data_IF_086677680365
#
_entry.id   IF_086677680365
#
_cell.length_a   1.000
_cell.length_b   1.000
_cell.length_c   1.000
_cell.angle_alpha   90.00
_cell.angle_beta   90.00
_cell.angle_gamma   90.00
#
_symmetry.space_group_name_H-M   'P 1'
#
loop_
_entity.id
_entity.type
_entity.pdbx_description
1 polymer ?
#
# COMPACT_ATOMS: atom_id res chain seq x y z
N UNK A 1 -56.84 -96.19 -12.12
CA UNK A 1 -57.15 -97.38 -11.38
C UNK A 1 -55.37 -97.20 -10.96
N UNK A 2 -55.38 -97.13 -9.70
CA UNK A 2 -54.19 -97.81 -8.65
C UNK A 2 -53.40 -97.83 -9.12
N UNK A 3 -52.36 -98.02 -8.64
CA UNK A 3 -52.45 -97.59 -7.11
C UNK A 3 -50.32 -97.40 -6.50
N UNK A 4 -50.61 -97.00 -5.89
CA UNK A 4 -49.75 -97.27 -4.50
C UNK A 4 -47.71 -96.78 -4.88
N UNK A 5 -47.36 -96.01 -3.71
CA UNK A 5 -46.37 -96.02 -2.56
C UNK A 5 -44.84 -96.46 -2.66
N UNK A 6 -43.88 -95.68 -2.45
CA UNK A 6 -42.28 -96.14 -1.76
C UNK A 6 -41.66 -95.09 -3.25
N UNK A 7 -40.35 -94.70 -2.75
CA UNK A 7 -39.79 -94.19 -1.46
C UNK A 7 -39.18 -92.75 -1.45
N UNK A 8 -39.61 -92.11 -0.53
CA UNK A 8 -38.31 -90.71 -0.39
C UNK A 8 -36.84 -91.35 0.27
N UNK A 9 -35.56 -91.17 -0.30
CA UNK A 9 -34.67 -91.29 -0.25
C UNK A 9 -33.51 -91.18 -1.13
N UNK A 10 -32.39 -90.27 -1.11
CA UNK A 10 -31.59 -90.10 0.32
C UNK A 10 -30.41 -88.92 -0.51
N UNK A 11 -29.93 -88.64 0.84
CA UNK A 11 -29.06 -87.84 1.28
C UNK A 11 -29.32 -86.28 2.12
N UNK A 12 -30.19 -86.51 3.10
CA UNK A 12 -30.83 -85.47 4.31
C UNK A 12 -29.90 -86.37 5.48
N UNK A 13 -28.98 -85.39 5.40
CA UNK A 13 -27.70 -85.50 6.87
C UNK A 13 -28.41 -85.37 8.33
N UNK A 14 -28.70 -86.03 9.07
CA UNK A 14 -28.90 -85.70 10.55
C UNK A 14 -28.58 -84.54 11.13
N UNK A 15 -28.96 -84.22 11.99
CA UNK A 15 -28.58 -82.41 13.08
C UNK A 15 -27.05 -82.94 13.53
N UNK A 16 -26.76 -84.01 14.27
CA UNK A 16 -25.50 -83.71 14.48
C UNK A 16 -24.36 -84.01 13.19
N UNK A 17 -25.06 -84.66 12.06
CA UNK A 17 -24.09 -84.96 11.06
C UNK A 17 -23.87 -83.60 10.27
N UNK A 18 -24.94 -82.64 10.39
CA UNK A 18 -24.87 -81.12 9.59
C UNK A 18 -24.13 -80.71 10.93
N UNK A 19 -23.84 -80.38 12.34
CA UNK A 19 -23.09 -80.01 13.49
C UNK A 19 -21.41 -80.36 12.78
N UNK A 20 -21.39 -81.48 13.00
CA UNK A 20 -20.29 -81.89 12.55
C UNK A 20 -19.53 -81.80 11.21
N UNK A 21 -20.47 -81.21 10.12
CA UNK A 21 -20.10 -80.89 8.77
C UNK A 21 -19.44 -79.35 9.06
N UNK A 22 -20.63 -78.58 10.28
CA UNK A 22 -20.14 -77.16 9.79
C UNK A 22 -18.49 -77.04 10.98
N UNK A 23 -18.31 -77.97 12.18
CA UNK A 23 -17.07 -77.65 12.40
C UNK A 23 -16.20 -78.14 11.47
N UNK A 24 -16.00 -78.94 10.96
CA UNK A 24 -15.02 -79.31 10.06
C UNK A 24 -15.17 -78.32 8.92
N UNK A 25 -15.87 -77.43 8.32
CA UNK A 25 -15.52 -76.16 7.79
C UNK A 25 -15.34 -75.11 8.06
N UNK A 26 -15.35 -74.33 9.74
CA UNK A 26 -14.97 -73.93 9.86
C UNK A 26 -14.88 -73.59 11.81
N UNK A 27 -14.50 -74.80 12.12
CA UNK A 27 -13.92 -74.91 13.58
C UNK A 27 -14.85 -74.55 14.90
N UNK A 28 -14.73 -73.55 15.57
CA UNK A 28 -15.08 -73.29 16.76
C UNK A 28 -15.46 -71.90 16.40
N UNK A 29 -15.84 -71.55 14.81
CA UNK A 29 -15.64 -69.97 15.05
C UNK A 29 -17.47 -69.43 14.91
N UNK A 30 -18.00 -70.58 14.85
CA UNK A 30 -19.50 -70.51 14.54
C UNK A 30 -20.53 -71.63 14.98
N UNK A 31 -21.30 -70.92 15.93
CA UNK A 31 -22.25 -72.25 16.75
C UNK A 31 -23.70 -71.90 16.21
N UNK A 32 -23.96 -73.25 16.03
CA UNK A 32 -25.20 -73.72 15.54
C UNK A 32 -26.97 -73.04 16.71
N UNK A 33 -27.39 -72.15 16.67
CA UNK A 33 -28.18 -72.08 17.86
C UNK A 33 -30.02 -72.68 17.65
N UNK A 34 -30.17 -73.27 16.49
CA UNK A 34 -31.11 -73.51 16.32
C UNK A 34 -30.87 -75.62 15.92
N UNK A 35 -32.29 -76.11 15.84
CA UNK A 35 -32.03 -77.87 15.25
C UNK A 35 -31.91 -77.14 13.61
N UNK A 36 -31.45 -78.41 13.07
CA UNK A 36 -31.03 -78.44 11.51
C UNK A 36 -32.21 -79.63 10.96
N UNK A 37 -33.32 -79.11 9.70
CA UNK A 37 -34.01 -79.84 9.39
C UNK A 37 -34.28 -79.97 8.19
N UNK A 38 -33.65 -79.51 7.64
CA UNK A 38 -33.56 -79.62 5.83
C UNK A 38 -32.24 -78.66 5.16
N UNK A 39 -31.96 -78.77 4.12
CA UNK A 39 -30.61 -77.81 3.71
C UNK A 39 -31.48 -76.62 3.28
N UNK A 40 -32.31 -76.31 2.62
CA UNK A 40 -33.26 -75.58 2.03
C UNK A 40 -34.04 -74.55 3.06
N UNK A 41 -34.07 -74.80 4.51
CA UNK A 41 -34.67 -74.01 5.91
C UNK A 41 -33.11 -72.86 6.16
N UNK A 42 -33.67 -71.95 6.76
CA UNK A 42 -33.08 -71.03 7.19
C UNK A 42 -32.70 -72.04 8.79
N UNK A 43 -31.39 -71.57 9.35
CA UNK A 43 -30.99 -72.08 10.89
C UNK A 43 -30.41 -70.81 11.68
N UNK A 44 -30.64 -70.43 12.68
CA UNK A 44 -29.91 -69.68 13.49
C UNK A 44 -28.34 -69.75 13.39
N UNK A 45 -27.54 -69.26 13.08
CA UNK A 45 -26.12 -69.05 13.61
C UNK A 45 -25.89 -68.14 14.42
N UNK A 46 -24.86 -68.32 15.19
CA UNK A 46 -23.92 -67.27 16.12
C UNK A 46 -22.45 -67.62 15.80
N UNK A 47 -22.05 -66.15 15.12
CA UNK A 47 -20.35 -66.19 14.92
C UNK A 47 -20.21 -65.38 16.12
N UNK A 48 -18.85 -66.73 16.91
CA UNK A 48 -18.29 -66.19 17.95
C UNK A 48 -17.33 -65.55 18.32
N UNK A 49 -16.77 -64.96 17.47
CA UNK A 49 -15.79 -63.89 17.09
C UNK A 49 -16.72 -62.01 17.64
N UNK A 50 -17.53 -61.93 16.62
CA UNK A 50 -18.22 -60.66 16.96
C UNK A 50 -19.82 -61.16 17.87
N UNK A 51 -20.03 -62.29 18.31
CA UNK A 51 -21.19 -62.74 19.27
C UNK A 51 -22.59 -62.55 18.74
N UNK A 52 -22.29 -61.61 17.26
CA UNK A 52 -24.04 -61.84 16.61
C UNK A 52 -24.71 -62.80 16.07
N UNK A 53 -25.77 -62.99 16.51
CA UNK A 53 -26.73 -64.05 15.54
C UNK A 53 -27.65 -63.65 14.30
N UNK A 54 -27.76 -64.46 13.35
CA UNK A 54 -28.02 -64.66 12.28
C UNK A 54 -28.91 -65.94 11.89
N UNK A 55 -29.88 -65.41 10.72
CA UNK A 55 -30.53 -66.34 10.02
C UNK A 55 -29.58 -66.43 8.65
N UNK A 56 -29.27 -67.96 8.17
CA UNK A 56 -28.67 -68.23 7.61
C UNK A 56 -29.48 -69.63 6.41
N UNK A 57 -29.44 -69.92 5.04
CA UNK A 57 -29.74 -71.18 4.68
C UNK A 57 -29.27 -72.47 4.74
N UNK A 58 -29.16 -73.37 5.20
CA UNK A 58 -27.92 -74.45 5.74
C UNK A 58 -27.33 -74.58 4.51
N UNK A 59 -27.44 -74.65 3.11
CA UNK A 59 -27.31 -75.11 2.14
C UNK A 59 -26.20 -73.79 1.50
N UNK A 60 -26.31 -72.72 1.80
CA UNK A 60 -25.50 -71.24 1.41
C UNK A 60 -24.69 -71.49 2.59
N UNK A 61 -24.43 -71.56 3.41
CA UNK A 61 -23.87 -71.58 4.60
C UNK A 61 -22.28 -72.63 4.19
N UNK A 62 -22.88 -74.25 4.16
CA UNK A 62 -22.23 -75.32 3.86
C UNK A 62 -21.79 -75.14 1.99
N UNK A 63 -22.64 -74.45 1.28
CA UNK A 63 -21.79 -75.08 0.22
C UNK A 63 -21.41 -73.73 -1.06
N UNK A 64 -21.94 -72.39 -0.50
CA UNK A 64 -21.98 -71.56 -1.05
C UNK A 64 -20.69 -70.21 -0.45
N UNK A 65 -20.39 -70.93 1.11
CA UNK A 65 -19.46 -70.26 1.67
C UNK A 65 -20.08 -68.81 2.03
N UNK A 66 -21.34 -68.40 1.96
CA UNK A 66 -22.06 -67.31 3.01
C UNK A 66 -21.62 -67.55 4.67
N UNK A 67 -20.94 -66.28 5.04
CA UNK A 67 -20.55 -66.11 6.55
C UNK A 67 -21.01 -64.94 7.19
N UNK A 68 -20.50 -64.71 8.15
CA UNK A 68 -20.89 -63.50 8.99
C UNK A 68 -20.98 -62.10 8.05
N UNK A 69 -21.69 -61.41 7.93
CA UNK A 69 -21.72 -59.89 6.55
C UNK A 69 -21.01 -59.61 7.21
N UNK A 70 -20.42 -58.50 8.28
CA UNK A 70 -20.09 -57.67 9.47
C UNK A 70 -18.51 -58.07 9.39
N UNK A 71 -18.22 -59.06 9.48
CA UNK A 71 -16.87 -59.97 9.88
C UNK A 71 -16.42 -59.53 7.90
N UNK A 72 -17.02 -60.44 7.16
CA UNK A 72 -16.82 -60.52 5.67
C UNK A 72 -15.96 -59.09 5.39
N UNK A 73 -16.63 -58.05 5.50
CA UNK A 73 -16.31 -57.03 5.25
C UNK A 73 -15.43 -55.94 6.21
N UNK A 74 -14.69 -56.93 7.03
CA UNK A 74 -13.95 -55.86 7.72
C UNK A 74 -12.17 -56.63 8.81
N UNK A 75 -11.76 -57.58 7.77
CA UNK A 75 -10.50 -58.01 8.53
C UNK A 75 -10.27 -59.25 7.48
N UNK A 76 -9.33 -58.84 6.45
CA UNK A 76 -8.11 -59.81 6.14
C UNK A 76 -7.02 -58.75 5.76
N UNK A 77 -7.10 -57.29 5.65
CA UNK A 77 -5.82 -56.41 4.71
C UNK A 77 -5.70 -55.03 5.50
N UNK A 78 -6.07 -54.72 6.72
CA UNK A 78 -5.88 -53.62 8.11
C UNK A 78 -5.13 -53.57 8.29
N UNK A 79 -3.40 -52.96 7.73
CA UNK A 79 -2.51 -52.78 8.12
C UNK A 79 -2.80 -51.55 9.88
N UNK A 80 -1.81 -52.45 10.59
CA UNK A 80 -1.96 -51.89 11.99
C UNK A 80 -1.07 -50.26 11.38
N UNK A 81 -1.04 -49.79 12.99
CA UNK A 81 -0.15 -48.00 12.64
C UNK A 81 1.02 -48.70 13.01
N UNK A 82 1.75 -49.75 13.31
CA UNK A 82 2.99 -49.70 13.26
C UNK A 82 3.50 -50.04 12.12
N UNK A 83 2.70 -50.96 11.24
CA UNK A 83 2.72 -51.22 9.97
C UNK A 83 3.03 -50.22 9.18
N UNK A 84 2.30 -49.48 8.88
CA UNK A 84 2.14 -47.97 8.24
C UNK A 84 2.96 -47.26 8.70
N UNK A 85 3.51 -46.93 9.76
CA UNK A 85 4.74 -46.24 10.06
C UNK A 85 5.72 -47.29 9.51
N UNK A 86 6.19 -48.51 9.46
CA UNK A 86 7.37 -49.18 8.78
C UNK A 86 6.93 -48.78 6.95
N UNK A 87 5.91 -49.17 6.66
CA UNK A 87 6.11 -48.85 5.16
C UNK A 87 6.28 -47.30 4.63
N UNK A 88 6.36 -46.29 5.73
CA UNK A 88 6.60 -45.35 5.45
C UNK A 88 8.25 -44.80 5.18
N UNK A 89 8.61 -45.52 6.14
CA UNK A 89 10.23 -45.56 6.76
C UNK A 89 10.95 -46.23 5.45
N UNK A 90 9.95 -47.47 5.00
CA UNK A 90 11.13 -48.10 3.82
C UNK A 90 10.27 -47.54 2.68
N UNK A 91 9.99 -46.46 2.38
CA UNK A 91 9.45 -46.18 1.22
C UNK A 91 10.14 -44.51 0.75
N UNK A 92 10.63 -43.87 1.99
CA UNK A 92 11.16 -42.89 2.19
C UNK A 92 11.93 -42.18 3.19
N UNK A 93 12.48 -43.74 3.80
CA UNK A 93 13.50 -43.36 5.35
C UNK A 93 13.15 -42.27 6.10
N UNK A 94 14.46 -41.49 6.40
CA UNK A 94 13.79 -40.69 7.83
C UNK A 94 13.58 -38.84 7.12
N UNK A 95 12.96 -38.76 6.00
CA UNK A 95 12.52 -37.82 4.76
C UNK A 95 10.96 -37.21 5.85
N UNK A 96 10.65 -38.43 6.19
CA UNK A 96 9.15 -38.08 6.72
C UNK A 96 8.44 -38.70 7.87
N UNK A 97 7.89 -37.65 9.18
CA UNK A 97 7.51 -38.56 10.51
C UNK A 97 5.92 -38.14 10.48
N UNK A 98 6.07 -39.49 11.36
CA UNK A 98 4.58 -39.49 11.68
C UNK A 98 3.91 -39.05 12.29
N UNK A 99 2.89 -38.24 12.84
CA UNK A 99 2.33 -37.75 14.02
C UNK A 99 1.04 -37.78 14.40
N UNK A 100 0.12 -38.26 13.64
CA UNK A 100 -0.48 -39.08 13.75
C UNK A 100 -1.24 -40.58 13.83
N UNK A 101 -1.92 -41.12 14.26
CA UNK A 101 -2.26 -42.62 14.45
C UNK A 101 -3.25 -43.02 12.49
N UNK A 102 -2.54 -44.35 12.40
CA UNK A 102 -3.26 -44.67 11.34
C UNK A 102 -4.34 -45.37 11.60
N UNK A 103 -5.69 -45.27 11.08
CA UNK A 103 -7.09 -45.91 11.38
C UNK A 103 -7.24 -46.72 10.30
N UNK A 104 -7.15 -46.15 8.92
CA UNK A 104 -7.75 -47.06 7.70
C UNK A 104 -6.79 -46.21 6.43
N UNK A 105 -6.84 -46.70 5.39
CA UNK A 105 -6.13 -46.41 4.06
C UNK A 105 -6.71 -45.01 3.48
N UNK A 106 -7.75 -44.69 3.73
CA UNK A 106 -8.25 -43.49 3.45
C UNK A 106 -8.76 -42.61 4.75
N UNK A 107 -8.47 -42.72 5.60
CA UNK A 107 -8.34 -41.11 6.64
C UNK A 107 -7.27 -40.82 6.90
N UNK A 108 -6.60 -39.56 6.85
CA UNK A 108 -6.08 -38.68 7.20
C UNK A 108 -5.49 -39.31 7.82
N UNK A 109 -3.79 -38.83 7.70
CA UNK A 109 -2.55 -39.15 8.91
C UNK A 109 -2.22 -38.07 8.73
N UNK A 110 -2.22 -37.20 10.20
CA UNK A 110 -0.63 -35.79 10.34
C UNK A 110 0.76 -36.13 10.13
N UNK A 111 1.33 -36.00 9.02
CA UNK A 111 2.91 -36.39 8.47
C UNK A 111 3.60 -35.20 8.97
N UNK A 112 4.91 -35.13 9.25
CA UNK A 112 6.10 -33.79 9.12
C UNK A 112 6.39 -34.52 7.82
N UNK A 113 7.01 -33.14 6.79
CA UNK A 113 8.10 -33.36 5.51
C UNK A 113 9.59 -33.23 6.85
N UNK A 114 10.30 -33.60 6.59
CA UNK A 114 11.28 -32.76 7.65
C UNK A 114 12.61 -31.94 7.14
N UNK A 115 12.62 -32.03 5.55
CA UNK A 115 13.21 -31.15 5.42
C UNK A 115 12.95 -29.75 5.01
N UNK A 116 11.38 -30.19 4.46
CA UNK A 116 11.15 -28.09 4.42
C UNK A 116 10.16 -28.14 5.58
N UNK A 117 10.16 -28.53 7.16
CA UNK A 117 9.40 -28.74 8.18
C UNK A 117 7.98 -28.72 8.35
N UNK A 118 7.25 -28.68 6.68
CA UNK A 118 5.91 -28.92 6.78
C UNK A 118 4.73 -29.66 7.54
N UNK A 119 4.17 -29.71 8.21
CA UNK A 119 3.06 -30.55 8.72
C UNK A 119 1.74 -30.53 7.87
N UNK A 120 1.38 -31.35 7.66
CA UNK A 120 0.23 -31.88 6.66
C UNK A 120 -0.72 -33.09 7.17
N UNK A 121 -1.93 -33.05 6.47
CA UNK A 121 -3.03 -34.40 6.72
C UNK A 121 -2.36 -35.00 5.05
N UNK A 122 -2.25 -36.56 5.25
CA UNK A 122 -2.05 -36.97 4.26
C UNK A 122 -2.92 -38.20 3.72
N UNK A 123 -3.68 -38.62 2.93
CA UNK A 123 -4.40 -39.64 2.63
C UNK A 123 -3.05 -40.96 2.41
N UNK A 124 -3.02 -41.84 3.25
CA UNK A 124 -2.06 -42.62 3.73
C UNK A 124 -1.84 -43.81 1.97
N UNK A 125 -2.61 -44.24 1.42
CA UNK A 125 -3.13 -44.92 0.07
C UNK A 125 -2.09 -43.85 -0.80
N UNK A 126 -2.95 -42.78 -1.01
CA UNK A 126 -1.83 -41.85 -2.03
C UNK A 126 -0.41 -41.57 -1.42
N UNK A 127 -0.08 -41.32 -0.40
CA UNK A 127 0.95 -41.14 0.05
C UNK A 127 1.97 -42.25 -0.34
N UNK A 128 1.47 -43.45 -0.38
CA UNK A 128 2.47 -44.87 -0.52
C UNK A 128 2.47 -44.94 -1.86
N UNK A 129 1.44 -44.84 -3.19
CA UNK A 129 1.67 -44.61 -4.49
C UNK A 129 2.53 -43.51 -5.12
N UNK A 130 2.98 -42.79 -4.06
CA UNK A 130 3.81 -41.81 -4.50
C UNK A 130 3.30 -40.08 -4.63
N UNK A 131 2.82 -40.01 -3.56
CA UNK A 131 2.08 -38.55 -3.53
C UNK A 131 3.07 -38.17 -2.10
N UNK A 132 3.74 -37.09 -2.73
CA UNK A 132 4.98 -35.97 -1.62
C UNK A 132 4.22 -34.89 -1.34
N UNK A 133 5.08 -34.14 -0.34
CA UNK A 133 5.00 -32.90 0.60
C UNK A 133 4.77 -32.22 -0.72
N UNK A 134 3.86 -31.15 -0.42
CA UNK A 134 2.73 -30.37 -1.42
C UNK A 134 3.47 -29.07 -1.54
N UNK A 135 4.26 -28.58 -0.27
CA UNK A 135 4.76 -27.53 -0.70
C UNK A 135 6.42 -27.44 -1.67
N UNK A 136 6.87 -28.49 -1.63
CA UNK A 136 8.10 -29.16 -2.36
C UNK A 136 7.96 -29.56 -3.67
N UNK A 137 6.60 -29.86 -3.94
CA UNK A 137 6.07 -29.80 -5.16
C UNK A 137 5.56 -28.92 -5.65
N UNK A 138 5.08 -27.93 -5.11
CA UNK A 138 4.73 -26.50 -5.52
C UNK A 138 6.15 -26.04 -5.84
N UNK A 139 6.90 -25.91 -5.44
CA UNK A 139 8.24 -24.89 -5.70
C UNK A 139 8.97 -26.07 -6.77
N UNK A 140 9.27 -27.01 -6.89
CA UNK A 140 9.64 -27.58 -7.92
C UNK A 140 8.70 -27.19 -9.69
N UNK A 141 7.64 -27.27 -9.53
CA UNK A 141 6.83 -27.23 -10.33
C UNK A 141 6.57 -25.99 -10.84
N UNK A 142 6.64 -24.77 -9.98
CA UNK A 142 7.15 -23.13 -10.15
C UNK A 142 8.53 -22.93 -10.83
N UNK A 143 9.65 -23.79 -10.46
CA UNK A 143 10.96 -23.49 -11.20
C UNK A 143 10.70 -24.03 -12.15
N UNK A 144 10.17 -25.25 -12.66
CA UNK A 144 9.87 -26.01 -14.01
C UNK A 144 8.99 -24.62 -14.77
N UNK A 145 8.28 -24.33 -14.24
CA UNK A 145 7.51 -23.24 -15.55
C UNK A 145 7.79 -21.84 -15.52
N UNK A 146 9.13 -21.66 -14.38
CA UNK A 146 9.57 -20.41 -14.81
C UNK A 146 10.28 -20.17 -16.13
N UNK A 147 9.82 -18.87 -16.64
CA UNK A 147 10.44 -18.18 -17.65
C UNK A 147 12.11 -18.15 -17.28
N UNK A 148 12.83 -18.31 -18.12
CA UNK A 148 14.39 -18.32 -18.20
C UNK A 148 14.40 -16.33 -18.53
N UNK A 149 15.38 -16.05 -18.60
CA UNK A 149 15.67 -14.39 -18.83
C UNK A 149 15.66 -14.30 -20.41
N UNK A 150 16.80 -15.51 -21.41
CA UNK A 150 15.97 -15.60 -22.93
C UNK A 150 15.10 -15.41 -23.18
N UNK A 151 13.89 -16.08 -22.60
CA UNK A 151 12.53 -16.36 -23.01
C UNK A 151 11.69 -15.20 -22.89
N UNK A 152 12.11 -14.33 -21.20
CA UNK A 152 11.76 -13.07 -21.03
C UNK A 152 12.22 -12.10 -22.24
N UNK A 153 13.28 -12.12 -22.54
CA UNK A 153 13.97 -10.58 -23.43
C UNK A 153 13.21 -11.28 -25.04
N UNK A 154 12.57 -12.52 -25.68
CA UNK A 154 12.06 -12.80 -26.41
C UNK A 154 10.44 -12.34 -26.57
N UNK A 155 10.11 -11.95 -25.61
CA UNK A 155 8.53 -11.35 -25.01
C UNK A 155 8.79 -10.53 -25.34
N UNK A 156 9.55 -9.86 -24.47
CA UNK A 156 9.67 -8.13 -24.68
C UNK A 156 9.72 -7.46 -25.25
N UNK A 157 10.59 -7.97 -26.87
CA UNK A 157 11.09 -7.70 -27.96
C UNK A 157 9.72 -7.57 -28.77
N UNK A 158 9.12 -9.01 -28.70
CA UNK A 158 7.92 -9.15 -29.47
C UNK A 158 6.51 -8.41 -29.27
N UNK A 159 7.06 -7.83 -27.64
CA UNK A 159 5.84 -7.22 -27.41
C UNK A 159 5.37 -5.68 -27.87
N UNK A 160 7.10 -5.27 -27.72
CA UNK A 160 7.45 -3.49 -27.94
C UNK A 160 8.62 -3.38 -28.90
N UNK A 161 9.17 -4.66 -29.66
CA UNK A 161 10.33 -4.65 -30.49
C UNK A 161 11.17 -3.36 -29.82
N UNK A 162 11.99 -2.69 -30.61
CA UNK A 162 12.90 -2.08 -30.05
C UNK A 162 12.46 -0.49 -29.18
N UNK A 163 11.33 -0.40 -28.71
CA UNK A 163 10.95 0.66 -27.66
C UNK A 163 11.48 0.40 -26.20
N UNK A 164 11.63 -0.69 -25.79
CA UNK A 164 12.47 -0.56 -24.68
C UNK A 164 13.55 -1.45 -24.42
N UNK A 165 14.58 -0.92 -23.32
CA UNK A 165 15.64 -2.39 -23.59
C UNK A 165 15.40 -2.86 -22.40
N UNK A 166 15.83 -4.11 -21.82
CA UNK A 166 15.95 -4.84 -20.27
C UNK A 166 17.09 -4.48 -20.12
N UNK A 167 17.80 -3.89 -18.64
CA UNK A 167 19.00 -3.53 -18.00
C UNK A 167 19.49 -4.17 -17.26
N UNK A 168 18.43 -5.08 -16.53
CA UNK A 168 18.89 -5.99 -15.70
C UNK A 168 18.48 -7.72 -15.50
N UNK A 169 19.02 -8.79 -14.89
CA UNK A 169 18.38 -9.88 -15.10
C UNK A 169 17.00 -10.41 -14.72
N UNK A 170 16.19 -11.19 -15.39
CA UNK A 170 14.91 -11.25 -15.35
C UNK A 170 15.00 -12.56 -14.10
N UNK A 171 15.15 -12.39 -12.57
CA UNK A 171 14.44 -13.66 -12.05
C UNK A 171 13.34 -14.38 -11.92
N UNK A 172 12.31 -13.67 -11.84
CA UNK A 172 10.89 -13.98 -12.05
C UNK A 172 10.05 -12.67 -11.81
N UNK A 173 8.44 -13.61 -12.28
CA UNK A 173 7.33 -12.52 -12.85
C UNK A 173 6.64 -11.33 -11.88
N UNK A 174 7.37 -11.70 -10.62
CA UNK A 174 6.86 -11.02 -9.59
C UNK A 174 8.14 -9.54 -8.84
N UNK A 175 9.28 -10.38 -9.19
CA UNK A 175 10.74 -9.78 -9.37
C UNK A 175 10.56 -8.30 -10.21
N UNK A 176 11.04 -7.13 -9.77
CA UNK A 176 11.21 -5.48 -10.54
C UNK A 176 12.75 -6.21 -11.34
N UNK A 177 12.51 -6.37 -12.46
CA UNK A 177 13.67 -5.76 -13.93
C UNK A 177 13.34 -4.15 -13.92
N UNK A 178 14.93 -3.89 -13.52
CA UNK A 178 15.39 -2.68 -14.59
C UNK A 178 14.61 -2.30 -16.05
N UNK A 179 14.59 -1.81 -16.48
CA UNK A 179 14.21 -1.44 -17.88
C UNK A 179 14.66 0.26 -18.26
N UNK A 180 14.94 0.80 -18.99
CA UNK A 180 15.17 1.52 -20.37
C UNK A 180 14.35 1.91 -21.31
N UNK A 181 13.41 2.87 -21.15
CA UNK A 181 12.28 3.26 -22.03
C UNK A 181 13.32 4.24 -23.53
N UNK A 182 13.28 3.68 -24.75
CA UNK A 182 14.61 4.18 -25.15
C UNK A 182 14.36 5.72 -25.91
N UNK A 183 12.72 6.26 -26.27
CA UNK A 183 12.11 7.32 -26.97
C UNK A 183 12.18 8.84 -25.79
N UNK A 184 12.57 8.03 -24.21
CA UNK A 184 12.34 9.15 -23.47
C UNK A 184 13.49 9.10 -22.58
N UNK A 185 14.51 8.14 -22.79
CA UNK A 185 15.34 7.99 -22.21
C UNK A 185 15.55 7.44 -20.75
N UNK A 186 14.33 7.25 -19.76
CA UNK A 186 13.99 6.86 -18.56
C UNK A 186 14.06 5.81 -18.28
N UNK A 187 15.24 5.47 -17.54
CA UNK A 187 15.28 4.21 -16.58
C UNK A 187 14.29 4.20 -15.56
N UNK A 188 13.73 2.70 -15.11
CA UNK A 188 12.46 2.44 -14.23
C UNK A 188 12.69 1.13 -13.59
N UNK A 189 12.08 0.85 -13.00
CA UNK A 189 12.38 -0.52 -12.35
C UNK A 189 10.61 -0.77 -12.54
N UNK A 190 10.44 -1.80 -13.14
CA UNK A 190 9.16 -2.37 -13.43
C UNK A 190 8.88 -4.10 -12.88
N UNK A 191 7.48 -4.33 -12.90
CA UNK A 191 7.39 -5.79 -12.34
C UNK A 191 7.42 -6.26 -13.89
N UNK A 192 7.68 -7.80 -14.24
CA UNK A 192 7.33 -8.14 -15.73
C UNK A 192 6.55 -8.18 -15.89
N UNK A 193 5.50 -8.67 -15.11
CA UNK A 193 3.73 -9.29 -15.06
C UNK A 193 3.57 -7.74 -15.47
N UNK A 194 3.51 -6.47 -15.06
CA UNK A 194 2.93 -5.56 -14.99
C UNK A 194 3.42 -4.95 -16.65
N UNK A 195 4.25 -5.37 -16.78
CA UNK A 195 5.28 -5.08 -18.19
C UNK A 195 4.03 -5.49 -19.19
N UNK A 196 4.50 -6.99 -19.55
CA UNK A 196 3.65 -7.42 -20.05
C UNK A 196 2.35 -7.37 -20.32
N UNK A 197 1.58 -7.26 -19.88
CA UNK A 197 0.46 -6.38 -19.86
C UNK A 197 0.08 -5.05 -20.16
N UNK A 198 1.43 -4.70 -20.77
CA UNK A 198 1.07 -3.29 -21.16
C UNK A 198 1.58 -1.83 -20.18
N UNK A 199 1.60 -2.56 -19.25
CA UNK A 199 1.94 -1.28 -18.01
C UNK A 199 3.62 -0.45 -19.17
N UNK A 200 3.75 0.52 -19.56
CA UNK A 200 5.15 1.10 -19.84
C UNK A 200 5.30 1.91 -19.06
N UNK A 201 6.46 3.13 -19.52
CA UNK A 201 7.30 3.95 -18.65
C UNK A 201 6.04 5.44 -18.23
N UNK A 202 6.16 5.25 -16.86
CA UNK A 202 5.95 6.04 -15.95
C UNK A 202 6.42 7.37 -16.08
N UNK A 203 7.53 7.81 -16.95
CA UNK A 203 7.49 9.39 -17.13
C UNK A 203 6.51 9.74 -18.55
N UNK A 204 6.35 8.91 -19.17
CA UNK A 204 5.52 9.09 -20.32
C UNK A 204 4.26 9.10 -20.22
N UNK A 205 3.41 8.09 -19.56
CA UNK A 205 2.10 8.38 -18.58
C UNK A 205 2.05 9.44 -17.48
N UNK A 206 2.59 9.97 -17.06
CA UNK A 206 3.04 10.81 -15.73
C UNK A 206 2.67 12.32 -16.61
N UNK A 207 3.63 12.32 -18.03
CA UNK A 207 3.11 13.56 -19.10
C UNK A 207 2.25 13.80 -19.91
N UNK A 208 1.92 12.53 -20.16
CA UNK A 208 0.25 12.33 -20.86
C UNK A 208 -1.27 12.64 -19.86
N UNK A 209 -0.70 12.63 -18.64
CA UNK A 209 -1.71 12.70 -17.76
C UNK A 209 -1.88 14.37 -17.40
N UNK A 210 -0.59 14.74 -17.15
CA UNK A 210 -0.24 16.49 -16.93
C UNK A 210 -1.09 17.24 -18.40
N UNK A 211 -0.62 16.53 -19.46
CA UNK A 211 -1.10 17.65 -20.63
C UNK A 211 -2.88 17.74 -20.72
N UNK A 212 -3.10 16.27 -20.50
CA UNK A 212 -4.40 16.34 -20.29
C UNK A 212 -5.04 17.12 -19.10
N UNK A 213 -4.67 17.26 -18.23
CA UNK A 213 -5.45 18.18 -17.00
C UNK A 213 -4.83 19.32 -17.04
N UNK A 214 -4.05 19.72 -18.09
CA UNK A 214 -3.37 21.06 -18.17
C UNK A 214 -4.31 21.70 -18.68
N UNK A 215 -5.09 23.23 -18.33
CA UNK A 215 -5.99 23.81 -18.82
C UNK A 215 -5.49 24.66 -19.99
N UNK A 216 -6.25 24.82 -21.20
CA UNK A 216 -6.26 25.92 -22.26
C UNK A 216 -5.59 27.21 -21.65
N UNK A 217 -4.98 28.44 -22.41
CA UNK A 217 -4.62 29.55 -22.13
C UNK A 217 -6.37 30.44 -22.00
N UNK A 218 -7.12 30.05 -22.89
CA UNK A 218 -8.44 30.64 -22.75
C UNK A 218 -9.24 30.23 -21.48
N UNK A 219 -9.70 29.08 -21.26
CA UNK A 219 -9.87 28.40 -19.94
C UNK A 219 -9.37 29.05 -18.85
N UNK A 220 -8.34 29.40 -19.00
CA UNK A 220 -7.25 30.12 -17.80
C UNK A 220 -8.06 31.46 -17.59
N UNK A 221 -8.09 32.21 -19.13
CA UNK A 221 -8.24 33.77 -18.95
C UNK A 221 -9.80 33.61 -17.94
N UNK A 222 -10.88 32.96 -18.68
CA UNK A 222 -12.34 32.87 -18.53
C UNK A 222 -12.00 32.48 -16.70
N UNK A 223 -11.65 32.18 -16.38
CA UNK A 223 -11.39 31.67 -14.52
C UNK A 223 -11.19 32.85 -14.33
N UNK A 224 -9.77 33.37 -14.80
CA UNK A 224 -9.68 35.03 -13.99
C UNK A 224 -10.71 35.97 -14.33
N UNK A 225 -11.57 35.99 -15.18
CA UNK A 225 -12.76 36.57 -15.85
C UNK A 225 -13.80 36.26 -14.80
N UNK A 226 -13.92 35.19 -14.42
CA UNK A 226 -14.99 34.93 -13.60
C UNK A 226 -14.89 35.25 -11.48
N UNK A 227 -13.43 35.21 -11.71
CA UNK A 227 -13.22 35.29 -10.29
C UNK A 227 -13.12 36.67 -9.51
N UNK A 228 -12.39 37.35 -10.90
CA UNK A 228 -12.16 39.01 -11.14
C UNK A 228 -12.61 39.61 -11.49
N UNK A 229 -13.28 39.37 -12.39
CA UNK A 229 -14.20 40.37 -13.50
C UNK A 229 -13.12 41.06 -14.51
N UNK A 230 -12.97 42.75 -14.71
CA UNK A 230 -11.69 43.23 -15.10
C UNK A 230 -11.24 44.08 -14.10
N UNK A 231 -10.83 43.53 -13.52
CA UNK A 231 -9.89 44.25 -12.01
C UNK A 231 -8.49 43.68 -12.63
N UNK A 232 -8.32 42.54 -13.23
CA UNK A 232 -7.15 41.96 -13.70
C UNK A 232 -6.84 41.41 -15.05
N UNK A 233 -5.92 41.50 -15.64
CA UNK A 233 -5.62 41.49 -17.50
C UNK A 233 -4.67 40.63 -17.25
N UNK A 234 -5.13 39.23 -17.96
CA UNK A 234 -3.92 38.38 -18.17
C UNK A 234 -3.37 38.69 -19.39
N UNK A 235 -2.07 39.04 -19.96
CA UNK A 235 -1.16 39.59 -20.45
C UNK A 235 0.05 38.64 -21.06
N UNK A 236 0.59 37.38 -20.30
CA UNK A 236 1.89 36.20 -20.52
C UNK A 236 0.53 35.19 -21.10
N UNK A 237 1.04 34.15 -21.38
CA UNK A 237 0.76 33.19 -22.06
C UNK A 237 0.33 31.76 -21.24
N UNK A 238 -0.49 31.58 -20.33
CA UNK A 238 -0.89 29.85 -19.65
C UNK A 238 -0.20 28.93 -20.15
N UNK A 239 0.83 28.22 -19.63
CA UNK A 239 1.30 27.49 -20.09
C UNK A 239 0.98 26.22 -18.61
N UNK A 240 1.47 26.40 -17.63
CA UNK A 240 1.19 25.15 -16.57
C UNK A 240 0.41 26.22 -15.56
N UNK A 241 -0.08 25.34 -14.19
CA UNK A 241 -0.61 25.83 -13.32
C UNK A 241 0.31 26.16 -12.04
N UNK A 242 1.56 26.12 -12.33
CA UNK A 242 3.13 26.10 -11.39
C UNK A 242 3.97 27.23 -12.25
N UNK A 243 3.74 27.45 -13.14
CA UNK A 243 4.78 28.17 -14.29
C UNK A 243 3.76 29.69 -14.10
N UNK A 244 5.26 30.34 -13.54
CA UNK A 244 4.71 31.77 -13.64
C UNK A 244 4.14 32.55 -14.67
N UNK A 245 3.04 33.25 -14.70
CA UNK A 245 2.25 34.43 -15.79
C UNK A 245 2.41 35.51 -15.65
N UNK A 246 2.54 36.41 -16.54
CA UNK A 246 2.29 37.93 -16.09
C UNK A 246 1.04 38.34 -16.31
N UNK A 247 0.24 38.66 -15.13
CA UNK A 247 -0.85 39.72 -15.14
C UNK A 247 -0.98 41.33 -14.99
N UNK A 248 -1.38 42.16 -15.26
CA UNK A 248 -1.88 43.29 -14.94
C UNK A 248 -2.61 43.95 -13.99
N UNK A 249 -2.78 44.56 -12.71
CA UNK A 249 -3.96 44.82 -12.03
C UNK A 249 -4.03 46.31 -12.62
N UNK A 250 -5.42 46.45 -13.47
CA UNK A 250 -6.30 47.47 -14.00
C UNK A 250 -6.37 48.40 -12.81
N UNK A 251 -6.42 48.47 -11.97
CA UNK A 251 -6.38 49.71 -11.28
C UNK A 251 -5.21 49.83 -11.11
N UNK A 252 -4.12 50.09 -10.12
CA UNK A 252 -3.02 50.10 -10.38
C UNK A 252 -2.01 50.53 -11.12
N UNK A 253 -2.37 50.01 -12.57
CA UNK A 253 -1.63 49.62 -13.82
C UNK A 253 -0.12 48.77 -13.63
N UNK A 254 0.05 48.10 -12.87
CA UNK A 254 1.21 47.49 -12.41
C UNK A 254 1.11 46.17 -12.88
N UNK A 255 2.26 45.75 -13.77
CA UNK A 255 2.27 44.56 -14.55
C UNK A 255 3.13 43.73 -13.30
N UNK A 256 2.57 42.30 -12.79
CA UNK A 256 3.59 41.25 -12.25
C UNK A 256 3.72 40.26 -12.32
N UNK A 257 4.55 39.40 -12.15
CA UNK A 257 4.35 37.46 -12.33
C UNK A 257 3.76 37.13 -11.06
N UNK A 258 2.76 35.92 -11.36
CA UNK A 258 2.38 35.35 -10.35
C UNK A 258 2.12 34.06 -10.89
N UNK A 259 2.13 33.31 -9.62
CA UNK A 259 1.60 31.56 -10.20
C UNK A 259 0.24 31.31 -10.27
N UNK A 260 -0.51 30.88 -11.60
CA UNK A 260 -1.70 30.40 -11.78
C UNK A 260 -2.43 30.12 -10.79
N UNK A 261 -1.85 28.97 -10.22
CA UNK A 261 -2.70 28.30 -9.13
C UNK A 261 -2.72 29.10 -7.45
N UNK A 262 -1.79 30.36 -7.33
CA UNK A 262 -1.87 31.26 -6.16
C UNK A 262 -3.04 32.06 -6.63
N UNK A 263 -2.87 32.84 -7.61
CA UNK A 263 -3.89 33.87 -8.08
C UNK A 263 -4.68 32.89 -8.11
N UNK A 264 -5.98 31.82 -8.13
CA UNK A 264 -6.72 31.53 -7.97
C UNK A 264 -7.22 31.53 -6.62
N UNK A 265 -6.48 30.80 -6.09
CA UNK A 265 -6.34 31.13 -4.37
C UNK A 265 -6.04 32.06 -3.31
N UNK A 266 -5.86 33.24 -4.20
CA UNK A 266 -6.24 34.32 -3.90
C UNK A 266 -5.14 35.50 -3.54
N UNK A 267 -4.03 35.17 -4.27
CA UNK A 267 -2.95 35.98 -4.19
C UNK A 267 -3.35 37.23 -5.18
N UNK A 268 -2.89 38.34 -4.76
CA UNK A 268 -3.67 39.78 -5.70
C UNK A 268 -2.18 40.76 -5.77
N UNK A 269 -2.28 41.54 -6.54
CA UNK A 269 -1.49 42.47 -7.17
C UNK A 269 -0.59 42.74 -5.44
N UNK A 270 0.62 42.58 -5.71
CA UNK A 270 2.06 42.62 -4.79
C UNK A 270 2.27 44.36 -4.27
N UNK A 271 1.67 45.15 -5.53
CA UNK A 271 2.20 46.47 -5.03
C UNK A 271 0.53 47.07 -4.15
N UNK A 272 -0.47 46.90 -4.34
CA UNK A 272 -1.78 46.84 -3.82
C UNK A 272 -1.35 46.45 -2.37
N UNK A 273 -1.20 45.49 -2.03
CA UNK A 273 -0.97 44.39 -0.96
C UNK A 273 0.56 45.24 0.26
N UNK A 274 0.80 46.17 -1.01
CA UNK A 274 1.73 47.39 0.54
C UNK A 274 0.66 48.24 0.57
N UNK A 275 1.40 48.39 2.10
CA UNK A 275 0.90 49.17 3.44
C UNK A 275 0.50 50.61 3.08
N UNK A 276 -0.74 51.09 2.76
CA UNK A 276 -1.19 52.56 2.54
C UNK A 276 0.00 53.45 3.58
N UNK A 277 0.58 53.58 4.47
CA UNK A 277 1.81 54.04 5.34
C UNK A 277 3.11 54.48 4.49
N UNK A 278 3.48 53.04 4.17
CA UNK A 278 4.94 52.84 3.26
C UNK A 278 4.24 53.28 2.24
N UNK A 279 3.78 53.39 1.22
CA UNK A 279 3.60 53.99 -0.02
C UNK A 279 3.50 55.58 0.39
N UNK A 280 2.61 56.14 1.40
CA UNK A 280 2.90 57.81 1.38
C UNK A 280 4.61 57.84 1.79
N UNK A 281 5.48 57.25 2.72
CA UNK A 281 6.84 57.64 2.68
C UNK A 281 7.42 57.60 1.73
N UNK A 282 7.43 55.99 1.20
CA UNK A 282 7.76 56.07 -0.48
C UNK A 282 7.91 57.60 -1.00
N UNK A 283 6.59 57.75 -1.17
CA UNK A 283 6.12 58.78 -2.46
C UNK A 283 6.65 60.14 -2.06
N UNK A 284 6.70 60.16 -0.68
CA UNK A 284 7.48 61.59 -0.23
C UNK A 284 8.94 61.46 -0.09
N UNK A 285 9.81 60.74 0.45
CA UNK A 285 11.15 60.50 -0.02
C UNK A 285 11.62 60.40 -1.19
N UNK A 286 11.01 60.32 -2.17
CA UNK A 286 11.09 60.52 -3.58
C UNK A 286 11.04 61.78 -3.87
N UNK A 287 9.57 62.99 -3.37
CA UNK A 287 9.30 64.16 -3.56
C UNK A 287 10.28 64.99 -3.45
N UNK A 288 11.23 64.85 -1.90
CA UNK A 288 12.11 65.70 -1.55
C UNK A 288 13.58 64.97 -1.90
N UNK A 289 13.24 64.14 -3.34
CA UNK A 289 15.05 63.84 -3.82
C UNK A 289 15.31 63.53 -2.40
N UNK A 290 15.03 62.49 -1.73
CA UNK A 290 16.04 61.74 -0.40
C UNK A 290 16.36 60.57 -1.29
N UNK A 291 17.92 60.18 -0.50
CA UNK A 291 18.46 59.26 -0.60
C UNK A 291 17.85 58.40 0.30
N UNK A 292 17.36 57.17 -0.38
CA UNK A 292 16.61 55.76 0.67
C UNK A 292 17.04 54.28 -0.05
N UNK A 293 16.87 53.68 1.25
CA UNK A 293 16.58 52.21 0.77
C UNK A 293 15.42 51.39 1.62
N UNK A 294 15.15 50.41 0.61
CA UNK A 294 13.95 49.98 1.93
C UNK A 294 14.41 48.55 2.03
N UNK A 295 13.56 47.82 3.23
CA UNK A 295 13.95 46.46 4.10
C UNK A 295 15.37 46.94 4.10
N UNK A 296 15.97 47.68 4.84
CA UNK A 296 17.20 47.74 5.33
C UNK A 296 17.54 46.74 6.46
N UNK A 297 18.71 45.68 6.18
CA UNK A 297 19.26 45.13 7.18
C UNK A 297 20.51 45.41 7.88
N UNK A 298 20.95 45.15 8.97
CA UNK A 298 22.34 44.99 10.04
C UNK A 298 22.50 43.61 10.18
N UNK A 299 23.98 43.48 9.48
CA UNK A 299 24.03 42.07 9.82
C UNK A 299 24.09 41.44 11.48
N UNK A 300 24.24 42.57 12.20
CA UNK A 300 24.69 42.10 13.66
C UNK A 300 22.69 42.30 14.46
N UNK A 301 22.16 42.61 13.68
CA UNK A 301 20.83 43.37 14.02
C UNK A 301 19.67 41.86 13.65
N UNK A 302 19.91 40.91 14.81
CA UNK A 302 18.87 39.78 14.46
C UNK A 302 18.34 39.51 15.56
N UNK A 303 17.54 38.49 15.71
CA UNK A 303 16.65 37.76 16.17
C UNK A 303 16.85 36.47 16.53
N UNK A 304 16.22 35.58 15.50
CA UNK A 304 16.36 34.45 14.67
C UNK A 304 16.96 34.71 13.14
N UNK A 305 16.23 35.12 12.27
CA UNK A 305 17.07 35.82 11.08
C UNK A 305 16.99 37.38 11.34
N UNK A 306 17.84 37.70 10.51
CA UNK A 306 18.15 39.20 10.52
C UNK A 306 16.57 40.21 10.65
N UNK A 307 16.77 41.11 11.17
CA UNK A 307 15.37 42.28 11.41
C UNK A 307 15.64 43.17 10.41
N UNK A 308 14.76 43.54 9.14
CA UNK A 308 14.58 44.39 8.22
C UNK A 308 14.07 45.79 8.81
N UNK A 309 14.53 46.70 8.71
CA UNK A 309 13.65 48.32 8.40
C UNK A 309 13.31 48.55 7.28
N UNK A 310 11.57 49.37 7.21
CA UNK A 310 11.10 49.91 6.10
C UNK A 310 12.02 50.46 5.41
N UNK A 311 12.15 51.80 6.23
CA UNK A 311 13.05 52.60 4.93
C UNK A 311 14.95 52.96 6.18
N UNK A 312 16.00 53.16 5.16
CA UNK A 312 17.03 53.74 5.57
C UNK A 312 17.30 54.90 4.84
N UNK A 313 17.20 56.01 5.44
CA UNK A 313 18.07 57.02 5.00
C UNK A 313 19.36 57.85 4.86
N UNK A 314 19.81 58.25 3.99
CA UNK A 314 21.26 58.49 3.38
C UNK A 314 21.30 60.27 3.07
N UNK A 315 22.20 60.35 3.68
CA UNK A 315 22.86 61.77 2.81
C UNK A 315 23.66 61.89 1.53
N UNK A 316 23.90 62.79 1.15
CA UNK A 316 24.22 62.89 -0.28
C UNK A 316 25.49 62.47 -0.36
N UNK A 317 26.33 62.01 0.83
CA UNK A 317 27.83 61.38 0.68
C UNK A 317 27.36 60.11 1.06
N UNK A 318 26.12 59.64 0.88
CA UNK A 318 25.49 58.09 1.29
C UNK A 318 25.60 57.49 2.69
N UNK A 319 26.47 58.33 3.70
CA UNK A 319 26.01 58.21 4.85
C UNK A 319 25.00 58.09 5.47
N UNK A 320 24.51 56.89 6.39
CA UNK A 320 23.05 56.65 7.10
C UNK A 320 23.04 57.81 8.23
N UNK A 321 21.94 58.45 7.77
CA UNK A 321 20.92 60.09 8.36
C UNK A 321 20.00 59.12 9.65
N UNK A 322 19.23 58.15 9.55
CA UNK A 322 18.11 58.21 10.07
C UNK A 322 17.19 56.44 9.71
N UNK A 323 16.40 55.83 10.32
CA UNK A 323 15.61 54.56 10.18
C UNK A 323 14.19 54.64 10.38
N UNK A 324 13.70 54.39 9.36
CA UNK A 324 11.91 54.91 9.35
C UNK A 324 11.50 53.52 9.60
N UNK A 325 10.41 53.14 10.34
CA UNK A 325 9.47 52.03 10.14
C UNK A 325 7.72 52.77 10.63
N UNK A 326 7.12 51.87 9.79
CA UNK A 326 5.67 52.17 9.87
C UNK A 326 5.26 50.84 10.88
N UNK A 327 4.36 51.14 11.37
CA UNK A 327 3.81 50.56 12.75
C UNK A 327 2.68 50.50 12.57
N UNK A 328 1.95 48.68 11.65
CA UNK A 328 1.07 48.97 11.89
C UNK A 328 0.43 48.17 13.03
N UNK A 329 -1.40 48.13 12.81
CA UNK A 329 -1.76 47.67 13.95
C UNK A 329 -1.77 46.29 14.82
N UNK A 330 -1.35 45.37 14.09
CA UNK A 330 -0.24 44.46 14.90
C UNK A 330 0.30 45.15 15.74
N UNK A 331 1.21 45.94 15.93
CA UNK A 331 1.88 46.34 16.92
C UNK A 331 2.04 46.82 17.98
N UNK A 332 0.43 47.53 18.04
CA UNK A 332 -0.44 47.86 19.19
C UNK A 332 -1.30 47.07 20.07
N UNK A 333 -2.24 45.95 19.40
CA UNK A 333 -2.96 45.44 19.57
C UNK A 333 -2.57 43.94 18.92
N UNK A 334 -3.09 42.54 19.56
CA UNK A 334 -3.04 41.41 18.99
C UNK A 334 -4.12 41.34 18.05
N UNK A 335 -3.98 41.00 16.86
CA UNK A 335 -5.15 40.87 15.65
C UNK A 335 -5.22 39.01 15.53
N UNK A 336 -6.09 38.48 15.29
CA UNK A 336 -6.19 37.45 15.19
C UNK A 336 -6.30 36.60 13.74
N UNK A 337 -6.40 38.10 12.64
CA UNK A 337 -5.77 37.46 10.68
C UNK A 337 -4.29 37.19 10.95
N UNK A 338 -3.82 37.96 12.03
CA UNK A 338 -1.99 38.10 12.09
C UNK A 338 -1.39 37.12 12.89
N UNK A 339 -2.11 36.52 13.41
CA UNK A 339 -2.00 35.45 14.39
C UNK A 339 -1.82 35.72 16.16
N UNK A 340 -3.00 36.95 16.24
CA UNK A 340 -3.58 36.76 17.54
C UNK A 340 -2.17 37.26 18.52
N UNK A 341 -2.33 36.71 19.81
CA UNK A 341 -1.71 37.36 20.73
C UNK A 341 -0.07 36.32 20.73
N UNK A 342 -0.21 34.97 20.13
CA UNK A 342 1.47 34.68 20.20
C UNK A 342 2.15 35.84 19.01
N UNK A 343 1.75 36.34 18.20
CA UNK A 343 2.19 36.64 17.35
C UNK A 343 2.62 38.59 17.94
N UNK A 344 1.77 38.96 18.65
CA UNK A 344 1.70 40.07 19.38
C UNK A 344 2.81 40.07 20.10
N UNK A 345 3.32 39.26 21.04
CA UNK A 345 3.97 39.05 21.59
C UNK A 345 5.99 38.91 20.66
N UNK A 346 5.75 37.91 20.06
CA UNK A 346 6.90 37.86 18.85
C UNK A 346 7.22 39.48 18.28
N UNK A 347 6.45 40.50 18.18
CA UNK A 347 6.60 41.48 17.43
C UNK A 347 7.31 42.41 18.40
N UNK A 348 6.59 42.95 19.56
CA UNK A 348 6.79 43.07 21.09
C UNK A 348 8.73 43.29 21.07
N UNK A 349 8.92 42.18 20.96
CA UNK A 349 10.29 41.31 21.43
C UNK A 349 11.08 41.61 20.03
N UNK A 350 10.79 41.46 19.09
CA UNK A 350 11.91 42.39 17.72
C UNK A 350 11.75 43.58 17.63
N UNK A 351 10.37 44.69 18.21
CA UNK A 351 10.54 45.39 18.33
C UNK A 351 11.53 46.69 19.23
N UNK A 352 11.64 45.58 20.70
CA UNK A 352 12.38 45.97 21.38
C UNK A 352 14.17 45.87 21.05
N UNK A 353 14.47 45.02 20.28
CA UNK A 353 15.65 44.71 19.58
C UNK A 353 16.04 45.77 18.59
N UNK A 354 15.04 46.21 17.54
CA UNK A 354 15.50 47.19 16.80
C UNK A 354 15.77 48.50 17.93
N UNK A 355 14.81 48.80 18.53
CA UNK A 355 14.93 50.36 19.40
C UNK A 355 16.22 50.23 20.59
N UNK A 356 16.66 48.89 20.74
CA UNK A 356 18.06 48.71 21.77
C UNK A 356 19.42 48.77 20.47
N UNK A 357 18.89 48.11 19.41
CA UNK A 357 19.94 48.15 18.45
C UNK A 357 20.58 49.68 18.19
N UNK A 358 19.33 50.18 17.41
CA UNK A 358 19.54 51.94 17.35
C UNK A 358 19.77 52.57 18.25
N UNK A 359 19.19 53.03 19.75
CA UNK A 359 20.00 53.22 21.01
C UNK A 359 21.21 53.40 20.93
N UNK A 360 22.05 51.97 21.01
CA UNK A 360 23.19 51.14 21.56
C UNK A 360 24.20 51.88 20.59
N UNK A 361 23.63 52.03 18.92
CA UNK A 361 24.82 52.41 17.88
C UNK A 361 24.35 53.99 17.50
N UNK A 362 23.96 54.46 18.13
CA UNK A 362 23.55 55.70 18.20
C UNK A 362 23.12 56.30 17.24
N UNK A 363 22.04 55.33 16.77
CA UNK A 363 20.87 55.48 15.36
C UNK A 363 19.89 56.30 15.25
N UNK A 364 19.58 57.38 14.66
CA UNK A 364 17.79 57.46 14.59
C UNK A 364 17.26 56.31 14.30
N UNK A 365 16.29 56.34 14.94
CA UNK A 365 14.93 55.61 14.56
C UNK A 365 13.76 56.64 14.79
N UNK A 366 12.52 56.43 13.77
CA UNK A 366 11.39 57.12 13.67
C UNK A 366 10.61 56.31 13.27
N UNK A 367 9.68 56.22 14.48
CA UNK A 367 8.75 55.40 14.26
C UNK A 367 7.01 55.81 13.54
N UNK A 368 6.55 55.44 12.69
CA UNK A 368 5.20 56.54 12.23
C UNK A 368 4.39 55.38 12.51
N UNK A 369 3.38 55.59 13.67
CA UNK A 369 1.80 54.38 14.11
C UNK A 369 1.01 54.78 12.87
N UNK A 370 0.17 53.32 12.65
CA UNK A 370 -0.75 53.68 11.47
C UNK A 370 -1.93 54.30 11.51
N UNK A 371 -1.98 54.66 13.18
CA UNK A 371 -3.34 55.86 12.63
C UNK A 371 -2.92 57.61 13.00
N UNK A 372 -1.70 57.46 12.75
CA UNK A 372 -0.93 58.68 12.07
C UNK A 372 -1.82 59.47 11.01
N UNK A 373 -2.41 60.39 11.13
CA UNK A 373 -3.55 60.83 9.67
C UNK A 373 -2.51 61.72 8.88
N UNK A 374 -1.30 62.30 9.44
CA UNK A 374 -0.39 63.53 8.62
C UNK A 374 1.15 63.08 8.43
N UNK A 375 0.77 61.60 8.06
CA UNK A 375 2.10 61.16 8.06
C UNK A 375 3.85 62.13 7.51
N UNK A 376 3.12 63.05 5.89
CA UNK A 376 3.69 64.21 5.65
C UNK A 376 4.19 65.26 6.52
N UNK A 377 3.18 65.36 7.64
CA UNK A 377 3.93 66.94 8.40
C UNK A 377 4.56 66.59 9.47
N UNK A 378 4.39 64.95 9.59
CA UNK A 378 5.26 64.37 11.04
C UNK A 378 7.38 63.72 10.20
N UNK A 379 6.73 63.76 8.79
CA UNK A 379 8.21 63.28 8.60
C UNK A 379 8.98 64.73 7.98
N UNK A 380 8.67 65.96 7.63
CA UNK A 380 8.45 67.09 7.37
C UNK A 380 9.55 67.48 8.38
N UNK A 381 8.70 67.75 9.43
CA UNK A 381 9.07 68.19 10.71
C UNK A 381 10.58 67.15 11.24
N UNK A 382 10.37 65.96 11.26
CA UNK A 382 11.40 65.09 12.04
C UNK A 382 12.44 65.54 11.13
N UNK A 383 12.39 64.95 9.49
CA UNK A 383 13.55 64.73 8.96
C UNK A 383 14.12 66.26 8.34
N UNK A 384 13.86 67.60 8.16
CA UNK A 384 13.95 68.51 8.32
C UNK A 384 15.03 69.16 9.26
N UNK A 385 14.72 68.75 10.72
CA UNK A 385 15.23 68.87 11.70
C UNK A 385 16.66 68.11 11.51
N UNK A 386 16.44 67.01 11.27
CA UNK A 386 17.89 66.57 10.92
C UNK A 386 18.74 66.27 10.02
N UNK A 387 18.34 66.64 8.94
CA UNK A 387 18.93 67.28 7.72
C UNK A 387 20.06 68.95 8.07
N UNK A 388 19.09 69.53 7.93
CA UNK A 388 19.80 70.87 8.85
C UNK A 388 20.28 70.97 9.66
N UNK A 389 20.73 70.01 10.89
CA UNK A 389 21.52 69.99 11.65
C UNK A 389 23.18 69.89 11.39
N UNK A 390 23.41 68.83 10.00
CA UNK A 390 24.72 68.83 10.04
C UNK A 390 25.00 70.00 8.68
N UNK A 391 24.68 70.89 8.68
CA UNK A 391 25.10 72.11 7.58
C UNK A 391 25.73 73.42 8.77
N UNK A 392 25.62 73.31 9.87
CA UNK A 392 25.91 73.87 10.88
C UNK A 392 27.58 73.02 12.01
N UNK A 393 28.88 73.19 11.31
CA UNK A 393 29.94 73.38 11.82
C UNK A 393 30.84 74.10 10.68
#
# INVERSE_FOLDING_TARGET
MSENIKKRNGNSITHEQFLTKIYKLVGEEYKVLTTYTSSKEKILMQHNLCGREFWVRASHFTSSGSRCKVCSFKNMNAKTNEQFIKDIYSTVGEEYSVLGNYERAHIKVLIRHNTCGLEYLVDPASFLFGSRCPECNRKVIGDLKRKSHIEFLKECKHLVGEEYTVLSEYIATNVHVQMRHNNCGNEFTVMPSNFLRGKGCPKCKGKRISMAKTKTHDEFVERVFQLVGNEYKVIGSYEKARKKILIQHTICGHTYQVTPSHFVTGTRCPYCNESKGERIIKEYLEAQNICFKREYTFPDCKNIDLLKFDFAIFDKNNSLIALIEFDGEQHFKPVPYFGGKKKYEETKKRDKIKNDYCYNNDLKLLRIPYYEENIVSLLDNQIHTLLNKKDVY
#
